data_IF_873676767558
#
_entry.id   IF_873676767558
#
_cell.length_a   1.000
_cell.length_b   1.000
_cell.length_c   1.000
_cell.angle_alpha   90.00
_cell.angle_beta   90.00
_cell.angle_gamma   90.00
#
_symmetry.space_group_name_H-M   'P 1'
#
loop_
_entity.id
_entity.type
_entity.pdbx_description
1 polymer ?
#
# COMPACT_ATOMS: atom_id res chain seq x y z
N UNK A 1 15.31 -6.62 5.81
CA UNK A 1 14.38 -7.12 4.68
C UNK A 1 15.10 -6.82 3.64
N UNK A 2 15.94 -7.74 3.18
CA UNK A 2 16.64 -7.53 2.01
C UNK A 2 15.93 -7.92 1.09
N UNK A 3 15.70 -6.86 -0.26
CA UNK A 3 15.26 -7.26 -1.44
C UNK A 3 16.58 -7.81 -1.98
N UNK A 4 16.34 -9.24 -2.61
CA UNK A 4 17.43 -9.59 -3.54
C UNK A 4 17.04 -9.08 -5.18
N UNK A 5 18.09 -8.26 -5.08
CA UNK A 5 18.26 -7.58 -6.62
C UNK A 5 18.67 -8.06 -7.71
N UNK A 6 18.06 -8.99 -8.48
CA UNK A 6 18.35 -10.00 -8.90
C UNK A 6 18.41 -9.43 -10.46
N UNK A 7 19.64 -9.12 -11.84
CA UNK A 7 19.90 -8.32 -12.54
C UNK A 7 19.19 -8.94 -13.58
N UNK A 8 18.40 -8.87 -14.47
CA UNK A 8 18.45 -9.35 -15.94
C UNK A 8 18.02 -8.12 -16.51
N UNK A 9 18.49 -8.20 -18.07
CA UNK A 9 18.89 -7.12 -18.79
C UNK A 9 18.19 -6.81 -19.94
N UNK A 10 16.42 -6.54 -19.80
CA UNK A 10 15.80 -6.38 -20.93
C UNK A 10 14.73 -5.84 -20.29
N UNK A 11 14.76 -4.22 -20.57
CA UNK A 11 13.92 -3.34 -20.29
C UNK A 11 12.38 -4.07 -20.18
N UNK A 12 11.24 -3.77 -18.89
CA UNK A 12 10.58 -3.05 -18.59
C UNK A 12 10.55 -2.21 -17.84
N UNK A 13 10.24 -1.18 -17.39
CA UNK A 13 9.86 0.01 -16.00
C UNK A 13 9.99 -0.87 -14.77
N UNK A 14 10.79 -1.29 -14.50
CA UNK A 14 10.20 -1.37 -12.25
C UNK A 14 9.41 -0.04 -12.45
N UNK A 15 7.97 -0.23 -11.95
CA UNK A 15 7.33 0.69 -11.70
C UNK A 15 8.14 1.27 -10.72
N UNK A 16 8.38 2.82 -10.73
CA UNK A 16 9.56 2.73 -9.74
C UNK A 16 8.69 3.44 -8.57
N UNK A 17 8.39 2.68 -7.75
CA UNK A 17 8.19 2.68 -6.28
C UNK A 17 8.81 3.47 -5.29
N UNK A 18 10.09 3.48 -5.36
CA UNK A 18 11.18 4.49 -5.18
C UNK A 18 10.38 5.40 -3.78
N UNK A 19 10.50 5.27 -2.88
CA UNK A 19 9.73 6.02 -1.85
C UNK A 19 7.93 6.47 -1.62
N UNK A 20 7.43 5.39 -2.31
CA UNK A 20 5.97 4.82 -2.43
C UNK A 20 5.85 4.43 -0.55
N UNK A 21 4.95 4.82 0.41
CA UNK A 21 4.38 4.21 1.00
C UNK A 21 3.42 3.06 0.76
N UNK A 22 3.36 1.61 1.22
CA UNK A 22 2.14 0.56 1.13
C UNK A 22 1.95 0.46 2.45
N UNK A 23 0.39 0.23 2.12
CA UNK A 23 -0.59 -0.51 3.45
C UNK A 23 -1.18 -1.29 3.18
N UNK A 24 -1.28 -1.92 4.38
CA UNK A 24 -2.45 -2.79 4.31
C UNK A 24 -4.38 -2.32 4.13
N UNK A 25 -4.58 -2.88 3.33
CA UNK A 25 -6.23 -2.79 3.79
C UNK A 25 -6.83 -3.56 4.79
N UNK A 26 -7.96 -3.26 5.65
CA UNK A 26 -8.43 -3.91 6.47
C UNK A 26 -9.28 -3.76 6.56
N UNK A 27 -10.16 -4.65 5.73
CA UNK A 27 -11.20 -5.46 5.83
C UNK A 27 -11.13 -6.74 6.09
N UNK A 28 -13.06 -7.30 6.52
CA UNK A 28 -13.15 -8.92 6.53
C UNK A 28 -12.34 -9.71 5.14
N UNK A 29 -11.71 -10.52 6.16
CA UNK A 29 -10.98 -11.16 4.64
C UNK A 29 -11.57 -12.45 4.71
N UNK A 30 -11.78 -13.18 3.56
CA UNK A 30 -12.29 -14.11 3.19
C UNK A 30 -11.58 -15.77 3.28
N UNK A 31 -10.20 -15.56 2.75
CA UNK A 31 -8.80 -15.96 2.96
C UNK A 31 -8.03 -15.39 3.48
N UNK A 32 -7.47 -15.99 4.97
CA UNK A 32 -5.72 -15.82 5.40
C UNK A 32 -4.52 -15.69 4.92
N UNK A 33 -5.03 -16.21 3.74
CA UNK A 33 -3.81 -16.47 2.73
C UNK A 33 -3.64 -15.19 1.70
N UNK A 34 -4.58 -14.16 1.78
CA UNK A 34 -4.52 -13.31 0.48
C UNK A 34 -4.69 -11.65 1.80
N UNK A 35 -3.87 -10.80 1.10
CA UNK A 35 -3.98 -9.70 1.83
C UNK A 35 -4.30 -8.49 0.86
N UNK A 36 -5.34 -7.49 0.44
CA UNK A 36 -5.27 -6.31 0.04
C UNK A 36 -4.21 -5.21 0.48
N UNK A 37 -3.36 -4.54 -0.67
CA UNK A 37 -2.11 -3.65 0.04
C UNK A 37 -2.60 -2.60 -1.42
N UNK A 38 -1.95 -1.56 -0.69
CA UNK A 38 -2.77 -0.08 -1.17
C UNK A 38 -1.05 0.57 -1.44
N UNK A 39 -0.64 1.04 -2.61
CA UNK A 39 0.81 1.75 -2.66
C UNK A 39 0.60 3.04 -3.39
N UNK A 40 1.27 4.13 -2.86
CA UNK A 40 0.99 5.74 -3.19
C UNK A 40 2.65 6.17 -2.61
N UNK A 41 2.81 7.76 -3.56
CA UNK A 41 4.05 8.35 -3.28
C UNK A 41 4.68 8.33 -3.81
N UNK A 42 6.11 8.96 -3.10
CA UNK A 42 6.98 8.95 -4.17
C UNK A 42 7.56 9.98 -4.91
N UNK A 43 6.47 10.65 -5.43
CA UNK A 43 6.57 11.90 -6.51
C UNK A 43 6.02 13.15 -5.69
N UNK A 44 7.70 13.68 -6.10
CA UNK A 44 7.11 15.03 -5.80
C UNK A 44 6.71 16.33 -6.57
N UNK A 45 6.69 17.53 -6.07
CA UNK A 45 5.81 18.72 -6.80
C UNK A 45 5.68 18.17 -7.55
N UNK A 46 4.38 18.98 -8.68
CA UNK A 46 3.96 18.81 -10.58
C UNK A 46 4.43 17.61 -10.73
N UNK A 47 4.99 16.88 -10.19
CA UNK A 47 4.75 15.14 -10.84
C UNK A 47 3.11 14.52 -10.40
N UNK A 48 2.88 14.28 -11.42
CA UNK A 48 1.55 13.35 -11.64
C UNK A 48 1.45 11.81 -10.68
N UNK A 49 0.91 11.89 -10.03
CA UNK A 49 0.95 10.97 -8.32
C UNK A 49 0.07 9.70 -9.35
N UNK A 50 1.02 8.67 -7.89
CA UNK A 50 0.64 7.19 -8.81
C UNK A 50 0.10 6.50 -7.63
N UNK A 51 -0.70 5.86 -7.51
CA UNK A 51 -1.65 4.62 -6.78
C UNK A 51 -2.02 3.50 -7.61
N UNK A 52 -1.38 2.20 -6.66
CA UNK A 52 -1.72 0.88 -7.17
C UNK A 52 -2.47 0.15 -6.55
N UNK A 53 -2.68 -1.33 -6.51
CA UNK A 53 -3.29 -1.96 -5.45
C UNK A 53 -3.16 -2.92 -6.78
N UNK A 54 -2.88 -3.94 -5.08
CA UNK A 54 -2.64 -5.57 -5.19
C UNK A 54 -3.23 -6.37 -4.36
N UNK A 55 -3.90 -6.94 -4.80
CA UNK A 55 -4.23 -8.66 -3.76
C UNK A 55 -3.19 -9.18 -3.74
N UNK A 56 -2.24 -9.65 -2.91
CA UNK A 56 -1.44 -10.19 -2.46
C UNK A 56 -1.80 -11.64 -1.53
N UNK A 57 -0.94 -12.70 -2.55
CA UNK A 57 -1.45 -13.85 -2.12
C UNK A 57 -0.16 -14.55 -1.78
N UNK A 58 -0.46 -14.77 -0.77
CA UNK A 58 1.11 -15.62 0.23
C UNK A 58 1.92 -16.32 -0.86
N UNK A 59 3.03 -16.65 -0.91
CA UNK A 59 3.70 -17.96 -1.78
C UNK A 59 4.30 -18.66 -0.94
N UNK A 60 4.47 -19.04 0.83
CA UNK A 60 4.79 -19.59 1.09
C UNK A 60 3.64 -20.44 1.89
N UNK A 61 3.51 -21.65 1.49
CA UNK A 61 2.86 -22.74 2.58
C UNK A 61 2.75 -22.51 3.54
N UNK A 62 1.01 -21.92 3.83
CA UNK A 62 0.84 -22.02 4.86
C UNK A 62 0.06 -23.15 5.90
N UNK A 63 1.44 -24.48 6.31
CA UNK A 63 1.06 -25.24 6.78
C UNK A 63 -0.03 -25.29 7.99
N UNK A 64 -1.19 -25.37 7.98
CA UNK A 64 -2.38 -25.17 8.80
C UNK A 64 -2.38 -26.80 9.85
N UNK A 65 -1.38 -26.86 10.62
CA UNK A 65 -1.03 -27.96 11.58
C UNK A 65 -2.24 -28.33 11.87
N UNK A 66 -3.60 -28.13 12.01
CA UNK A 66 -4.92 -28.77 12.79
C UNK A 66 -5.95 -29.09 11.57
N UNK A 67 -5.11 -29.95 10.50
CA UNK A 67 -6.28 -30.66 9.64
C UNK A 67 -5.72 -32.04 9.24
N UNK A 68 -5.75 -32.75 10.32
CA UNK A 68 -5.73 -34.68 9.78
C UNK A 68 -6.94 -34.80 9.10
N UNK A 69 -6.36 -35.02 7.69
CA UNK A 69 -7.78 -35.31 6.70
C UNK A 69 -6.30 -35.85 5.71
N UNK A 70 -6.26 -36.80 5.42
CA UNK A 70 -5.67 -37.92 4.74
C UNK A 70 -5.75 -37.58 3.31
N UNK A 71 -4.73 -37.43 2.31
CA UNK A 71 -4.16 -38.59 1.30
C UNK A 71 -5.33 -38.04 0.08
N UNK A 72 -4.66 -37.28 -0.74
CA UNK A 72 -4.10 -37.53 -2.30
C UNK A 72 -3.22 -36.53 -2.87
N UNK A 73 -2.25 -37.14 -2.88
CA UNK A 73 -1.05 -36.74 -4.10
C UNK A 73 -2.18 -36.50 -5.50
N UNK A 74 -2.05 -35.15 -5.63
CA UNK A 74 -1.97 -35.28 -7.26
C UNK A 74 -1.40 -34.10 -8.03
N UNK A 75 0.06 -35.18 -8.58
CA UNK A 75 1.26 -33.96 -9.22
C UNK A 75 0.04 -33.82 -10.43
N UNK A 76 -0.01 -32.23 -10.04
CA UNK A 76 -0.18 -31.40 -11.17
C UNK A 76 0.76 -29.90 -11.26
N UNK A 77 1.81 -29.85 -11.11
CA UNK A 77 2.43 -28.46 -11.62
C UNK A 77 2.35 -27.81 -12.14
N UNK A 78 0.66 -27.49 -12.28
CA UNK A 78 0.48 -26.27 -12.83
C UNK A 78 0.98 -24.89 -12.32
N UNK A 79 1.97 -24.80 -12.85
CA UNK A 79 2.61 -23.00 -12.98
C UNK A 79 1.33 -22.20 -12.88
N UNK A 80 0.68 -22.05 -11.76
CA UNK A 80 -0.14 -20.60 -12.21
C UNK A 80 0.37 -19.51 -11.72
N UNK A 81 0.31 -18.83 -12.60
CA UNK A 81 -0.27 -17.88 -12.90
C UNK A 81 1.01 -16.49 -12.13
N UNK A 82 1.22 -15.71 -12.34
CA UNK A 82 2.14 -14.57 -11.31
C UNK A 82 0.65 -13.90 -10.80
N UNK A 83 1.14 -14.42 -8.97
CA UNK A 83 -0.29 -14.17 -8.34
C UNK A 83 -0.17 -12.95 -7.43
N UNK A 84 0.89 -12.04 -8.34
CA UNK A 84 0.98 -10.66 -7.43
C UNK A 84 1.32 -9.40 -7.64
N UNK A 85 0.24 -9.11 -9.14
CA UNK A 85 0.59 -7.91 -9.81
C UNK A 85 -0.25 -6.93 -9.76
N UNK A 86 0.50 -5.58 -9.57
CA UNK A 86 0.15 -4.53 -8.91
C UNK A 86 -0.96 -3.81 -10.26
N UNK A 87 -2.18 -3.05 -9.45
CA UNK A 87 -3.06 -2.34 -10.50
C UNK A 87 -3.11 -1.27 -10.38
N UNK A 88 -2.19 -0.16 -11.13
CA UNK A 88 -2.71 1.08 -11.32
C UNK A 88 -4.02 2.24 -11.11
N UNK A 89 -4.52 2.40 -10.31
CA UNK A 89 -5.68 3.35 -10.44
C UNK A 89 -5.65 4.40 -11.71
N UNK A 90 -6.57 4.56 -11.55
CA UNK A 90 -7.35 5.84 -12.61
C UNK A 90 -6.88 7.16 -11.81
N UNK A 91 -6.79 8.50 -12.42
CA UNK A 91 -6.19 9.43 -12.59
C UNK A 91 -6.91 10.18 -10.87
N UNK A 92 -8.52 9.73 -11.52
CA UNK A 92 -9.30 10.51 -10.25
C UNK A 92 -9.43 9.33 -9.13
N UNK A 93 -8.86 9.10 -9.24
CA UNK A 93 -8.66 8.25 -7.82
C UNK A 93 -7.12 7.99 -7.08
N UNK A 94 -6.38 8.65 -7.55
CA UNK A 94 -4.67 9.10 -6.93
C UNK A 94 -4.75 9.36 -5.70
N UNK A 95 -4.03 9.19 -4.67
CA UNK A 95 -3.72 9.54 -3.38
C UNK A 95 -2.59 11.16 -3.51
N UNK A 96 -3.11 11.86 -3.32
CA UNK A 96 -2.77 13.34 -3.29
C UNK A 96 -3.22 14.65 -4.17
N UNK A 97 -2.34 15.33 -4.42
CA UNK A 97 -2.43 16.41 -5.23
C UNK A 97 -1.43 16.61 -5.93
N UNK A 98 -1.43 17.27 -7.57
CA UNK A 98 -0.25 17.76 -8.06
C UNK A 98 0.92 17.98 -7.94
N UNK A 99 0.24 19.38 -7.06
CA UNK A 99 1.24 20.25 -5.93
C UNK A 99 2.00 19.99 -4.65
N UNK A 100 1.48 18.26 -4.57
CA UNK A 100 1.91 18.00 -3.06
C UNK A 100 3.36 17.32 -3.24
N UNK A 101 4.31 17.35 -2.45
CA UNK A 101 5.13 16.50 -2.44
C UNK A 101 5.10 15.42 -1.20
N UNK A 102 5.18 14.01 -2.25
CA UNK A 102 5.04 12.99 -1.62
C UNK A 102 6.56 12.17 -1.35
N UNK A 103 7.14 12.69 -1.47
CA UNK A 103 8.22 12.17 -1.06
C UNK A 103 8.62 11.77 0.45
N UNK A 104 8.95 10.47 0.73
CA UNK A 104 8.83 9.77 2.01
C UNK A 104 7.69 9.83 2.47
N UNK A 105 6.44 9.71 1.84
CA UNK A 105 4.47 9.77 2.54
C UNK A 105 5.01 8.75 3.74
N UNK A 106 4.35 8.83 4.39
CA UNK A 106 4.14 7.67 5.61
C UNK A 106 2.33 7.92 5.42
N UNK A 107 1.76 6.24 5.67
CA UNK A 107 0.38 5.99 5.69
C UNK A 107 -0.10 4.85 6.98
N UNK A 108 -1.13 5.24 7.42
CA UNK A 108 -1.76 4.22 8.14
C UNK A 108 -3.44 4.03 8.08
N UNK A 109 -3.79 2.81 8.36
CA UNK A 109 -5.20 2.64 8.13
C UNK A 109 -6.32 2.99 9.75
N UNK A 110 -7.29 3.56 9.59
CA UNK A 110 -7.83 4.19 11.06
C UNK A 110 -8.87 4.30 10.77
N UNK A 111 -9.72 5.11 11.77
CA UNK A 111 -10.97 4.89 11.62
C UNK A 111 -11.61 3.80 12.68
N UNK A 112 -12.83 3.98 13.04
CA UNK A 112 -13.63 3.12 13.79
C UNK A 112 -13.68 1.86 12.69
N UNK A 113 -13.69 2.50 11.31
CA UNK A 113 -14.76 1.24 10.56
C UNK A 113 -13.03 1.00 9.79
N UNK A 114 -11.75 1.35 9.89
CA UNK A 114 -10.71 1.34 9.39
C UNK A 114 -10.91 1.42 7.72
N UNK A 115 -11.55 2.73 7.67
CA UNK A 115 -12.15 3.30 6.80
C UNK A 115 -11.33 4.34 5.79
N UNK A 116 -10.51 4.57 6.62
CA UNK A 116 -9.53 6.04 6.21
C UNK A 116 -8.26 5.90 6.27
N UNK A 117 -7.82 6.95 5.57
CA UNK A 117 -6.35 6.49 5.57
C UNK A 117 -5.76 7.83 5.87
N UNK A 118 -5.10 7.78 6.73
CA UNK A 118 -4.57 9.36 6.99
C UNK A 118 -2.69 8.90 6.62
N UNK A 119 -2.66 10.20 5.79
CA UNK A 119 -1.26 10.35 5.37
C UNK A 119 -0.09 11.69 6.05
N UNK A 120 0.94 11.60 6.05
CA UNK A 120 1.50 12.67 6.54
C UNK A 120 3.00 12.76 5.47
N UNK A 121 3.46 13.51 5.10
CA UNK A 121 3.99 14.34 4.16
C UNK A 121 4.35 15.57 4.26
N UNK A 122 5.40 16.04 3.55
CA UNK A 122 5.68 17.25 3.37
C UNK A 122 4.81 18.08 2.75
N UNK A 123 4.85 19.68 3.26
CA UNK A 123 5.93 19.79 4.43
C UNK A 123 5.21 20.14 5.86
N UNK A 124 4.86 18.83 6.34
CA UNK A 124 3.93 18.46 7.56
C UNK A 124 2.39 18.47 7.67
N UNK A 125 1.85 18.36 6.69
CA UNK A 125 0.43 18.00 6.60
C UNK A 125 -0.24 16.95 6.76
N UNK A 126 -1.16 16.55 7.71
CA UNK A 126 -2.00 15.57 7.27
C UNK A 126 -3.58 15.84 6.83
N UNK A 127 -3.17 14.62 6.09
CA UNK A 127 -4.07 14.40 4.76
C UNK A 127 -5.10 13.06 5.20
N UNK A 128 -6.39 13.08 5.32
CA UNK A 128 -7.32 12.18 5.72
C UNK A 128 -7.88 11.34 4.10
N UNK A 129 -8.23 10.26 3.48
CA UNK A 129 -8.68 9.67 2.61
C UNK A 129 -9.19 9.20 3.02
N UNK A 130 -10.59 8.97 2.54
CA UNK A 130 -11.95 8.17 2.57
C UNK A 130 -11.26 6.95 1.40
N UNK A 131 -10.91 5.78 2.34
CA UNK A 131 -10.53 4.35 1.43
C UNK A 131 -12.23 4.06 0.12
N UNK A 132 -13.02 4.28 0.31
CA UNK A 132 -14.32 4.30 -0.26
C UNK A 132 -14.71 4.52 -1.38
N UNK A 133 -13.70 6.09 -1.43
CA UNK A 133 -14.60 7.03 -2.34
C UNK A 133 -12.77 7.36 -3.12
N UNK A 134 -12.07 6.96 -2.25
CA UNK A 134 -10.41 7.04 -2.76
C UNK A 134 -10.35 9.18 -2.74
N UNK A 135 -10.90 9.40 -2.31
CA UNK A 135 -11.16 11.05 -2.12
C UNK A 135 -10.44 12.00 -0.29
N UNK A 136 -9.63 12.72 -0.89
CA UNK A 136 -9.84 13.23 0.28
C UNK A 136 -10.75 14.40 0.80
N UNK A 137 -10.49 14.15 2.48
CA UNK A 137 -11.77 14.87 3.27
C UNK A 137 -11.33 16.59 3.60
N UNK A 138 -12.19 17.62 3.19
CA UNK A 138 -11.73 18.51 3.06
C UNK A 138 -11.75 19.53 4.27
N UNK A 139 -12.72 18.89 5.67
CA UNK A 139 -13.02 19.67 6.77
C UNK A 139 -12.24 19.25 7.83
N UNK A 140 -11.07 19.20 7.94
CA UNK A 140 -9.99 18.79 8.84
C UNK A 140 -9.47 19.96 9.51
N UNK A 141 -10.01 19.98 10.59
CA UNK A 141 -9.07 20.67 11.57
C UNK A 141 -7.62 20.31 12.12
N UNK A 142 -6.85 21.40 12.39
CA UNK A 142 -5.65 20.89 12.52
C UNK A 142 -4.66 20.04 12.07
N UNK A 143 -4.73 20.25 10.94
CA UNK A 143 -4.07 19.04 9.70
C UNK A 143 -2.29 19.76 9.89
N UNK A 144 -2.12 20.41 10.69
CA UNK A 144 -0.47 20.35 10.84
C UNK A 144 -0.23 20.23 11.72
N UNK A 145 1.41 19.02 11.53
CA UNK A 145 2.06 18.49 13.01
C UNK A 145 3.33 19.40 13.76
N UNK A 146 2.89 19.34 14.79
CA UNK A 146 3.54 20.23 15.90
C UNK A 146 4.99 20.40 15.28
N UNK A 147 4.83 21.77 15.87
CA UNK A 147 7.13 21.71 15.40
C UNK A 147 7.87 21.85 16.47
N UNK A 148 7.42 21.81 17.74
CA UNK A 148 7.79 22.05 18.88
C UNK A 148 8.66 21.30 19.16
N UNK A 149 9.68 21.32 19.60
CA UNK A 149 11.20 20.51 19.61
C UNK A 149 10.88 20.57 21.93
N UNK A 150 10.14 19.61 22.11
CA UNK A 150 10.19 19.23 23.43
C UNK A 150 11.35 20.02 24.49
N UNK A 151 11.34 20.73 24.65
CA UNK A 151 12.38 20.92 26.24
C UNK A 151 12.38 20.06 26.96
N UNK A 152 13.06 19.01 26.97
CA UNK A 152 13.05 18.30 28.25
C UNK A 152 13.74 19.37 29.66
N UNK A 153 13.07 19.49 30.36
CA UNK A 153 13.34 20.18 31.28
C UNK A 153 13.78 19.22 32.53
#
# INVERSE_FOLDING_TARGET
MHFIQGRTPYLWFDAQFDGHCVVRLIHSQTNPNEIDLLSFGGQDEDIMKQTFSMKYKSVWEINDHNNNQSDSKSENHSISQPSNTWIRHDQDTTIGKLESDLEGVRGLIGGINNNLLFITYHSKNIEVIDLKTMKSLTEIKNNIIPKERHKFG
#
